data_IF_742941873099
#
_entry.id   IF_742941873099
#
_cell.length_a   1.000
_cell.length_b   1.000
_cell.length_c   1.000
_cell.angle_alpha   90.00
_cell.angle_beta   90.00
_cell.angle_gamma   90.00
#
_symmetry.space_group_name_H-M   'P 1'
#
loop_
_entity.id
_entity.type
_entity.pdbx_description
1 polymer ?
#
# COMPACT_ATOMS: atom_id res chain seq x y z
N UNK A 1 8.94 4.30 1.70
CA UNK A 1 8.01 4.71 1.27
C UNK A 1 7.80 3.78 -0.40
N UNK A 2 8.53 3.64 -0.89
CA UNK A 2 8.00 2.83 -2.04
C UNK A 2 6.80 1.50 -2.10
N UNK A 3 6.76 0.68 -0.59
CA UNK A 3 6.37 -0.28 0.24
C UNK A 3 4.42 0.09 -0.13
N UNK A 4 4.75 1.25 0.14
CA UNK A 4 2.57 2.19 0.57
C UNK A 4 2.38 2.34 -1.45
N UNK A 5 2.93 2.46 -1.99
CA UNK A 5 2.78 3.33 -3.57
C UNK A 5 2.23 2.25 -4.55
N UNK A 6 3.08 0.80 -4.43
CA UNK A 6 3.23 0.62 -5.21
C UNK A 6 3.31 -1.39 -4.82
N UNK A 7 4.10 -1.84 -4.28
CA UNK A 7 4.44 -3.09 -4.19
C UNK A 7 5.10 -3.57 -2.39
N UNK A 8 4.21 -4.61 -1.98
CA UNK A 8 5.07 -4.35 -0.24
C UNK A 8 6.18 -4.95 -0.88
N UNK A 9 6.66 -5.63 -1.88
CA UNK A 9 7.88 -6.34 -1.88
C UNK A 9 8.59 -5.47 -2.94
N UNK A 10 9.49 -4.27 -3.03
CA UNK A 10 10.66 -4.39 -4.26
C UNK A 10 11.15 -4.78 -4.39
N UNK A 11 11.91 -5.23 -5.44
CA UNK A 11 13.31 -5.72 -5.72
C UNK A 11 14.56 -4.90 -5.07
N UNK A 12 15.73 -5.68 -5.39
CA UNK A 12 16.99 -4.43 -4.54
C UNK A 12 16.97 -3.52 -5.36
N UNK A 13 16.93 -3.41 -6.72
CA UNK A 13 16.72 -2.84 -8.09
C UNK A 13 16.26 -1.93 -8.01
N UNK A 14 14.86 -1.77 -7.88
CA UNK A 14 13.88 -0.85 -7.54
C UNK A 14 14.06 0.25 -6.10
N UNK A 15 14.27 -0.28 -5.33
CA UNK A 15 14.57 0.28 -4.23
C UNK A 15 16.23 1.24 -4.35
N UNK A 16 17.20 0.93 -5.13
CA UNK A 16 18.36 1.16 -5.59
C UNK A 16 18.02 2.67 -6.67
N UNK A 17 17.10 1.81 -7.00
CA UNK A 17 16.80 3.95 -8.51
C UNK A 17 16.19 4.52 -7.50
N UNK A 18 15.35 4.11 -6.92
CA UNK A 18 14.61 5.62 -6.51
C UNK A 18 15.58 6.03 -5.24
N UNK A 19 16.67 5.68 -4.81
CA UNK A 19 17.45 5.91 -3.83
C UNK A 19 18.68 6.62 -4.29
N UNK A 20 18.53 6.55 -5.85
CA UNK A 20 19.34 7.79 -6.63
C UNK A 20 18.68 8.25 -7.27
N UNK A 21 17.63 8.42 -7.41
CA UNK A 21 16.57 9.74 -7.96
C UNK A 21 16.45 10.84 -6.66
N UNK A 22 16.57 10.04 -5.30
CA UNK A 22 15.99 10.71 -4.16
C UNK A 22 17.65 11.40 -3.96
N UNK A 23 18.80 11.06 -4.63
CA UNK A 23 20.34 11.45 -4.36
C UNK A 23 20.68 12.09 -5.35
N UNK A 24 19.99 12.18 -6.49
CA UNK A 24 19.89 13.55 -7.65
C UNK A 24 19.09 13.06 -8.46
N UNK A 25 18.04 14.10 -8.43
CA UNK A 25 16.98 14.44 -9.71
C UNK A 25 17.42 14.56 -11.12
N UNK A 26 18.29 14.06 -11.55
CA UNK A 26 18.60 14.58 -12.67
C UNK A 26 19.63 15.81 -13.31
N UNK A 27 19.40 16.99 -11.87
CA UNK A 27 19.59 18.05 -12.06
C UNK A 27 20.33 18.34 -11.01
N UNK A 28 21.01 17.85 -10.28
CA UNK A 28 21.90 17.62 -9.25
C UNK A 28 21.46 17.96 -7.97
N UNK A 29 19.86 17.84 -8.21
CA UNK A 29 19.28 18.32 -6.67
C UNK A 29 19.04 17.19 -5.87
N UNK A 30 19.22 17.46 -4.32
CA UNK A 30 18.71 16.38 -3.80
C UNK A 30 17.39 16.43 -3.06
N UNK A 31 16.79 15.27 -2.62
CA UNK A 31 15.66 15.15 -2.07
C UNK A 31 13.91 15.60 -2.33
N UNK A 32 14.07 15.80 -3.88
CA UNK A 32 13.25 16.41 -4.69
C UNK A 32 12.43 14.89 -4.63
N UNK A 33 11.17 15.43 -4.05
CA UNK A 33 9.84 14.28 -3.82
C UNK A 33 9.03 14.56 -4.86
N UNK A 34 9.22 15.16 -6.14
CA UNK A 34 8.15 14.95 -7.60
C UNK A 34 9.24 13.99 -7.78
N UNK A 35 10.30 14.27 -8.27
CA UNK A 35 11.48 13.08 -8.85
C UNK A 35 11.36 12.09 -8.47
N UNK A 36 11.23 11.54 -6.98
CA UNK A 36 11.11 10.57 -6.43
C UNK A 36 10.12 9.62 -6.39
N UNK A 37 8.73 10.63 -6.40
CA UNK A 37 7.40 9.80 -6.73
C UNK A 37 7.34 9.25 -8.11
N UNK A 38 8.04 10.41 -9.09
CA UNK A 38 7.97 9.76 -10.46
C UNK A 38 8.90 8.54 -10.48
N UNK A 39 9.83 8.73 -10.43
CA UNK A 39 10.64 7.07 -10.50
C UNK A 39 9.75 6.47 -10.25
N UNK A 40 9.24 6.17 -8.73
CA UNK A 40 8.87 5.58 -8.02
C UNK A 40 7.52 4.38 -9.25
N UNK A 41 6.33 5.46 -9.35
CA UNK A 41 5.30 5.12 -10.39
C UNK A 41 5.40 5.05 -11.72
N UNK A 42 6.69 5.26 -12.49
CA UNK A 42 7.38 5.03 -13.78
C UNK A 42 8.23 4.03 -14.01
N UNK A 43 8.85 3.72 -12.74
CA UNK A 43 9.61 2.48 -12.78
C UNK A 43 8.87 1.22 -13.35
N UNK A 44 10.08 0.21 -14.31
CA UNK A 44 9.49 -0.75 -15.11
C UNK A 44 8.56 -2.15 -14.30
N UNK A 45 9.40 -2.07 -13.15
CA UNK A 45 8.32 -3.09 -11.97
C UNK A 45 7.34 -2.58 -11.71
N UNK A 46 6.88 -1.56 -11.90
CA UNK A 46 5.69 -0.50 -11.51
C UNK A 46 4.79 -0.90 -12.46
N UNK A 47 5.51 -0.90 -13.64
CA UNK A 47 4.69 -0.42 -15.36
C UNK A 47 4.56 -2.04 -15.90
N UNK A 48 5.28 -2.91 -15.84
CA UNK A 48 5.30 -3.58 -16.91
C UNK A 48 4.64 -5.10 -16.30
N UNK A 49 4.10 -5.71 -17.18
CA UNK A 49 2.85 -6.43 -17.29
C UNK A 49 3.44 -7.79 -16.94
N UNK A 50 4.93 -8.50 -17.20
CA UNK A 50 5.53 -9.49 -16.63
C UNK A 50 5.87 -9.32 -14.99
N UNK A 51 5.66 -7.96 -14.65
CA UNK A 51 5.29 -8.06 -13.12
C UNK A 51 4.52 -8.34 -12.41
N UNK A 52 3.13 -7.75 -12.85
CA UNK A 52 2.10 -7.90 -12.45
C UNK A 52 1.36 -8.71 -12.19
N UNK A 53 1.74 -10.02 -13.85
CA UNK A 53 0.82 -11.08 -13.81
C UNK A 53 1.95 -12.59 -13.54
N UNK A 54 3.32 -12.25 -13.35
CA UNK A 54 3.84 -13.29 -13.32
C UNK A 54 4.90 -13.63 -11.79
N UNK A 55 4.73 -12.50 -11.13
CA UNK A 55 5.19 -12.58 -9.90
C UNK A 55 3.89 -12.91 -8.28
N UNK A 56 3.90 -13.78 -7.73
CA UNK A 56 2.87 -14.28 -6.73
C UNK A 56 3.42 -13.03 -5.80
N UNK A 57 4.79 -12.76 -5.88
CA UNK A 57 5.25 -11.77 -4.59
C UNK A 57 4.77 -9.97 -5.14
N UNK A 58 4.21 -9.77 -5.86
CA UNK A 58 3.77 -8.14 -6.63
C UNK A 58 2.60 -7.75 -6.30
N UNK A 59 3.03 -6.53 -6.23
CA UNK A 59 1.70 -5.97 -5.47
C UNK A 59 1.48 -5.41 -4.06
N UNK A 60 0.63 -5.31 -3.38
CA UNK A 60 -0.05 -5.50 -2.19
C UNK A 60 -1.17 -5.54 -1.92
N UNK A 61 -1.94 -6.14 -0.76
CA UNK A 61 -3.17 -6.44 -0.06
C UNK A 61 -3.72 -4.62 0.08
N UNK A 62 -4.71 -4.21 -0.57
CA UNK A 62 -5.92 -3.63 0.01
C UNK A 62 -6.00 -3.32 1.34
N UNK A 63 -5.58 -2.30 2.10
CA UNK A 63 -6.12 -2.03 3.04
C UNK A 63 -7.71 -2.24 3.73
N UNK A 64 -8.59 -2.87 4.28
CA UNK A 64 -9.37 -3.10 4.49
C UNK A 64 -10.33 -2.03 4.18
N UNK A 65 -10.49 -0.91 4.69
CA UNK A 65 -11.11 0.69 4.68
C UNK A 65 -11.20 1.01 3.29
N UNK A 66 -10.35 0.74 2.23
CA UNK A 66 -9.59 0.71 1.19
C UNK A 66 -10.57 -0.07 0.14
N UNK A 67 -10.94 -1.86 0.71
CA UNK A 67 -11.50 -2.48 0.19
C UNK A 67 -12.86 -2.44 0.18
N UNK A 68 -13.34 -1.65 1.27
CA UNK A 68 -15.20 -1.37 1.96
C UNK A 68 -15.07 -0.28 0.57
N UNK A 69 -14.25 0.66 0.53
CA UNK A 69 -14.75 1.69 -0.34
C UNK A 69 -14.44 1.32 -1.77
N UNK A 70 -13.73 0.50 -2.05
CA UNK A 70 -13.67 0.10 -3.33
C UNK A 70 -15.06 -0.09 -4.23
N UNK A 71 -15.76 -1.47 -3.18
CA UNK A 71 -17.19 -1.63 -3.13
C UNK A 71 -17.68 -0.83 -2.97
N UNK A 72 -17.80 -0.21 -2.26
CA UNK A 72 -18.90 1.12 -2.35
C UNK A 72 -18.85 1.58 -3.64
N UNK A 73 -17.99 2.28 -4.09
CA UNK A 73 -17.12 2.56 -5.39
C UNK A 73 -18.11 2.07 -6.82
N UNK A 74 -17.36 0.51 -6.89
CA UNK A 74 -17.98 -0.69 -7.50
C UNK A 74 -19.69 -0.40 -7.62
N UNK A 75 -20.17 -0.75 -6.20
CA UNK A 75 -22.00 -0.81 -6.21
C UNK A 75 -22.69 0.94 -6.54
N UNK A 76 -21.69 2.17 -6.74
CA UNK A 76 -22.33 3.29 -6.85
C UNK A 76 -23.34 4.09 -5.47
N UNK A 77 -23.27 3.09 -4.42
CA UNK A 77 -23.71 3.24 -3.43
C UNK A 77 -23.85 5.03 -2.54
N UNK A 78 -23.19 6.04 -3.19
CA UNK A 78 -23.12 6.93 -3.55
C UNK A 78 -24.91 7.85 -3.65
N UNK A 79 -25.67 6.99 -4.71
CA UNK A 79 -26.67 7.38 -5.05
C UNK A 79 -27.82 6.98 -4.39
N UNK A 80 -27.52 6.41 -3.34
CA UNK A 80 -29.19 5.94 -2.75
C UNK A 80 -28.84 6.17 -1.11
N UNK A 81 -29.13 7.67 -1.15
CA UNK A 81 -29.09 8.09 0.14
C UNK A 81 -29.47 7.78 1.52
N UNK A 82 -30.36 6.62 1.25
CA UNK A 82 -31.30 5.82 2.37
C UNK A 82 -30.27 4.11 2.50
N UNK A 83 -29.52 4.43 2.06
CA UNK A 83 -28.31 3.08 2.59
C UNK A 83 -26.93 3.57 3.17
N UNK A 84 -27.24 3.12 4.50
CA UNK A 84 -25.71 3.39 5.21
C UNK A 84 -25.21 2.23 4.92
N UNK A 85 -24.27 2.41 3.94
CA UNK A 85 -22.88 1.41 3.25
C UNK A 85 -21.56 1.88 4.25
N UNK A 86 -21.63 2.63 4.98
CA UNK A 86 -20.52 2.92 6.07
C UNK A 86 -20.97 3.02 7.54
N UNK A 87 -20.37 1.75 8.72
CA UNK A 87 -20.22 2.08 9.57
C UNK A 87 -19.05 2.08 10.23
N UNK A 88 -19.04 2.84 11.17
CA UNK A 88 -17.44 3.35 11.90
C UNK A 88 -17.65 2.11 12.84
N UNK A 89 -18.66 1.81 13.82
CA UNK A 89 -18.31 0.85 14.73
C UNK A 89 -18.33 -0.59 14.59
N UNK A 90 -19.12 -1.18 13.91
CA UNK A 90 -19.30 -2.83 13.34
C UNK A 90 -18.12 -2.70 12.37
N UNK A 91 -17.35 -1.91 11.55
CA UNK A 91 -16.38 -1.82 11.02
C UNK A 91 -15.16 -1.67 11.72
N UNK A 92 -14.99 -1.28 12.50
CA UNK A 92 -13.93 -1.09 13.64
C UNK A 92 -13.44 -1.77 14.18
N UNK A 93 -14.81 -3.01 15.06
CA UNK A 93 -15.33 -4.32 15.71
C UNK A 93 -14.58 -5.19 14.73
N UNK A 94 -14.65 -5.64 13.58
CA UNK A 94 -14.65 -6.23 12.69
C UNK A 94 -12.70 -6.08 12.20
N UNK A 95 -12.73 -4.74 11.61
CA UNK A 95 -11.58 -4.79 10.92
C UNK A 95 -10.42 -4.18 11.51
N UNK A 96 -10.33 -3.92 13.03
CA UNK A 96 -9.54 -3.31 14.10
C UNK A 96 -8.80 -1.80 12.87
N UNK A 97 -9.55 -1.48 12.28
CA UNK A 97 -9.29 -0.04 11.41
C UNK A 97 -10.46 0.77 11.29
N UNK A 98 -9.69 1.95 11.09
CA UNK A 98 -11.09 3.15 11.12
C UNK A 98 -10.14 4.29 10.65
N UNK A 99 -11.06 4.89 9.41
CA UNK A 99 -10.43 6.57 9.04
C UNK A 99 -10.44 7.19 10.67
N UNK A 100 -9.03 7.91 10.69
CA UNK A 100 -8.33 8.87 11.73
C UNK A 100 -8.57 7.82 12.93
N UNK A 101 -8.64 7.07 13.28
CA UNK A 101 -8.38 6.03 14.60
C UNK A 101 -6.66 5.67 14.84
N UNK A 102 -5.95 6.00 13.87
CA UNK A 102 -4.55 5.84 14.24
C UNK A 102 -4.04 5.60 15.40
N UNK A 103 -3.55 4.51 16.33
CA UNK A 103 -3.23 4.17 17.20
C UNK A 103 -1.72 4.89 17.97
N UNK A 104 -1.01 5.19 16.43
CA UNK A 104 0.38 5.60 16.37
C UNK A 104 0.68 6.36 15.51
N UNK A 105 1.80 6.67 15.34
CA UNK A 105 2.59 7.25 14.24
C UNK A 105 2.78 6.74 13.35
N UNK A 106 2.96 5.38 13.32
CA UNK A 106 3.41 3.85 12.25
C UNK A 106 1.57 3.49 12.31
N UNK A 107 0.58 4.30 11.87
CA UNK A 107 -0.54 4.09 12.17
C UNK A 107 -1.12 2.65 12.83
N UNK A 108 -1.89 1.99 12.15
CA UNK A 108 -2.20 0.78 12.72
C UNK A 108 -1.09 -0.51 12.67
N UNK A 109 0.26 -0.04 11.79
CA UNK A 109 0.81 -1.05 11.64
C UNK A 109 2.30 -0.89 12.39
N UNK A 110 3.06 -2.07 12.83
CA UNK A 110 3.89 -2.20 13.08
C UNK A 110 5.63 -2.28 12.24
N UNK A 111 6.60 -1.70 11.77
CA UNK A 111 7.89 -1.78 11.05
C UNK A 111 8.07 -2.91 11.06
N UNK A 112 8.12 -3.65 12.09
CA UNK A 112 8.37 -5.39 12.14
C UNK A 112 7.40 -6.56 11.88
N UNK A 113 6.27 -6.19 11.74
CA UNK A 113 5.01 -7.22 11.54
C UNK A 113 4.92 -7.77 10.25
N UNK A 114 4.53 -9.22 10.56
CA UNK A 114 4.72 -10.04 9.32
C UNK A 114 3.26 -11.13 9.55
N UNK A 115 2.68 -11.53 8.86
CA UNK A 115 1.40 -11.82 8.99
C UNK A 115 2.16 -13.47 8.77
N UNK A 116 1.41 -14.21 9.65
CA UNK A 116 1.41 -15.14 9.96
C UNK A 116 0.49 -16.05 8.79
N UNK A 117 1.16 -17.22 8.17
CA UNK A 117 1.13 -17.90 6.88
C UNK A 117 1.80 -18.03 6.03
N UNK A 118 1.41 -18.23 4.75
CA UNK A 118 1.48 -18.13 3.08
C UNK A 118 2.89 -17.02 2.91
N UNK A 119 2.17 -15.73 3.58
CA UNK A 119 3.16 -14.30 3.43
C UNK A 119 4.55 -14.62 3.93
N UNK A 120 4.30 -14.82 5.48
CA UNK A 120 5.76 -15.24 6.56
C UNK A 120 6.51 -16.09 5.58
N UNK A 121 5.58 -17.48 5.25
CA UNK A 121 6.61 -19.00 4.96
C UNK A 121 7.33 -18.45 3.59
N UNK A 122 6.64 -17.47 2.89
CA UNK A 122 7.39 -17.05 1.40
C UNK A 122 8.63 -15.74 1.80
N UNK A 123 8.68 -15.45 2.82
CA UNK A 123 9.53 -14.29 3.42
C UNK A 123 9.02 -13.03 2.93
N UNK A 124 7.77 -13.06 2.70
CA UNK A 124 7.05 -11.53 1.77
C UNK A 124 6.81 -10.53 3.41
N UNK A 125 6.44 -9.41 3.07
CA UNK A 125 5.99 -8.41 3.19
C UNK A 125 4.25 -8.16 3.47
N UNK A 126 3.56 -7.83 4.64
CA UNK A 126 2.52 -7.32 4.31
C UNK A 126 2.26 -6.46 5.66
N UNK A 127 2.23 -5.14 4.75
CA UNK A 127 1.93 -4.13 5.42
C UNK A 127 0.14 -3.33 5.57
N UNK A 128 -0.65 -4.08 5.14
CA UNK A 128 -1.92 -3.87 5.58
C UNK A 128 -2.95 -4.71 6.86
N UNK A 129 -2.29 -5.63 7.30
CA UNK A 129 -3.33 -5.93 8.46
C UNK A 129 -2.45 -5.36 9.71
N UNK A 130 -3.35 -5.22 10.65
CA UNK A 130 -3.27 -4.53 11.64
C UNK A 130 -2.39 -5.70 12.73
N UNK A 131 -1.54 -4.92 13.86
CA UNK A 131 -1.28 -5.28 14.73
C UNK A 131 -2.07 -5.85 15.45
N UNK A 132 -2.64 -7.32 15.68
CA UNK A 132 -3.44 -7.63 17.16
C UNK A 132 -4.16 -8.93 16.34
#
# INVERSE_FOLDING_TARGET
MIQYLVTSNPSPGYVERVANSFANNGSGKRGDLAAVIRTILLDPEARQVSWSHGSPSFGRLKDPVLRTIGIARAGNLARFPKISWWDYGDFYDSALQAPSFAPSVFNFYRPDYRAPGVITSNQLFQWSLPDR
#
